data_IF_592477234478
#
_entry.id   IF_592477234478
#
_cell.length_a   1.000
_cell.length_b   1.000
_cell.length_c   1.000
_cell.angle_alpha   90.00
_cell.angle_beta   90.00
_cell.angle_gamma   90.00
#
_symmetry.space_group_name_H-M   'P 1'
#
loop_
_entity.id
_entity.type
_entity.pdbx_description
1 polymer ?
#
# COMPACT_ATOMS: atom_id res chain seq x y z
N UNK A 1 -19.32 -30.68 -14.13
CA UNK A 1 -18.35 -29.40 -14.55
C UNK A 1 -19.94 -28.24 -14.14
N UNK A 2 -20.85 -28.36 -15.28
CA UNK A 2 -21.89 -27.60 -15.35
C UNK A 2 -23.02 -27.24 -14.64
N UNK A 3 -22.84 -28.64 -13.55
CA UNK A 3 -24.09 -28.35 -12.73
C UNK A 3 -23.25 -28.31 -11.52
N UNK A 4 -22.19 -28.45 -11.03
CA UNK A 4 -21.39 -28.55 -9.61
C UNK A 4 -21.44 -26.61 -9.83
N UNK A 5 -20.65 -25.67 -10.93
CA UNK A 5 -20.33 -24.51 -11.49
C UNK A 5 -21.59 -23.92 -10.44
N UNK A 6 -22.65 -24.11 -10.06
CA UNK A 6 -23.68 -23.03 -9.92
C UNK A 6 -23.67 -23.15 -8.21
N UNK A 7 -22.84 -24.08 -7.79
CA UNK A 7 -22.92 -24.61 -6.17
C UNK A 7 -21.72 -24.00 -5.48
N UNK A 8 -20.40 -23.47 -6.10
CA UNK A 8 -19.76 -22.98 -5.58
C UNK A 8 -19.75 -21.85 -4.78
N UNK A 9 -19.15 -21.92 -3.72
CA UNK A 9 -19.47 -20.32 -2.65
C UNK A 9 -18.59 -19.67 -3.37
N UNK A 10 -17.07 -20.22 -4.00
CA UNK A 10 -16.33 -19.03 -4.45
C UNK A 10 -16.89 -18.33 -5.35
N UNK A 11 -17.69 -18.05 -6.45
CA UNK A 11 -18.27 -17.08 -6.84
C UNK A 11 -18.49 -16.01 -6.24
N UNK A 12 -19.02 -16.02 -4.76
CA UNK A 12 -19.29 -14.53 -4.48
C UNK A 12 -18.20 -14.09 -3.95
N UNK A 13 -16.92 -14.27 -3.84
CA UNK A 13 -15.95 -13.94 -3.70
C UNK A 13 -14.38 -13.69 -4.61
N UNK A 14 -15.05 -14.81 -5.77
CA UNK A 14 -13.62 -14.62 -6.64
C UNK A 14 -14.65 -14.60 -8.35
N UNK A 15 -14.30 -13.63 -9.29
CA UNK A 15 -14.43 -13.64 -10.46
C UNK A 15 -13.81 -14.97 -11.07
N UNK A 16 -15.07 -15.56 -11.90
CA UNK A 16 -14.78 -16.79 -12.10
C UNK A 16 -14.90 -16.79 -14.24
N UNK A 17 -14.13 -16.66 -14.75
CA UNK A 17 -14.28 -16.87 -15.99
C UNK A 17 -14.35 -17.85 -17.45
N UNK A 18 -15.47 -18.12 -18.24
CA UNK A 18 -15.34 -19.52 -18.80
C UNK A 18 -14.35 -19.94 -20.00
N UNK A 19 -13.07 -20.65 -19.72
CA UNK A 19 -12.26 -20.87 -20.84
C UNK A 19 -12.88 -21.99 -21.70
N UNK A 20 -12.97 -22.00 -23.02
CA UNK A 20 -12.86 -22.86 -23.82
C UNK A 20 -11.51 -23.79 -24.17
N UNK A 21 -10.59 -23.60 -23.64
CA UNK A 21 -9.48 -24.13 -23.96
C UNK A 21 -8.60 -24.49 -22.50
N UNK A 22 -8.12 -25.40 -22.12
CA UNK A 22 -7.07 -25.69 -20.67
C UNK A 22 -6.20 -25.15 -20.79
N UNK A 23 -5.80 -23.87 -21.71
CA UNK A 23 -4.68 -23.14 -21.65
C UNK A 23 -5.04 -21.38 -22.31
N UNK A 24 -4.87 -20.81 -22.00
CA UNK A 24 -5.30 -19.09 -22.42
C UNK A 24 -3.78 -17.99 -22.02
N UNK A 25 -4.67 -16.61 -22.44
CA UNK A 25 -3.35 -15.83 -22.10
C UNK A 25 -4.78 -14.59 -21.56
N UNK A 26 -4.34 -14.31 -20.35
CA UNK A 26 -5.11 -12.64 -20.16
C UNK A 26 -4.00 -11.80 -20.11
N UNK A 27 -4.94 -10.76 -21.10
CA UNK A 27 -4.37 -9.62 -21.63
C UNK A 27 -4.91 -8.36 -20.78
N UNK A 28 -4.23 -7.68 -20.34
CA UNK A 28 -4.48 -6.38 -19.25
C UNK A 28 -3.87 -5.72 -19.85
N UNK A 29 -4.18 -4.30 -19.68
CA UNK A 29 -3.45 -3.15 -20.24
C UNK A 29 -2.56 -2.12 -18.65
N UNK A 30 -1.53 -2.40 -19.31
CA UNK A 30 -0.67 -1.14 -18.41
C UNK A 30 -0.22 -0.63 -18.72
N UNK A 31 -0.29 0.75 -17.62
CA UNK A 31 -0.18 2.49 -17.89
C UNK A 31 1.38 2.61 -17.25
N UNK A 32 2.17 3.55 -17.66
CA UNK A 32 3.36 3.58 -17.69
C UNK A 32 3.73 5.04 -17.89
N UNK A 33 4.58 5.83 -17.21
CA UNK A 33 4.99 7.26 -17.51
C UNK A 33 6.15 6.82 -18.68
N UNK A 34 5.92 7.86 -19.69
CA UNK A 34 6.57 7.74 -20.90
C UNK A 34 7.30 9.07 -20.95
N UNK A 35 8.02 9.46 -20.12
CA UNK A 35 8.90 10.44 -19.90
C UNK A 35 9.18 10.80 -18.09
N UNK A 36 10.59 10.81 -17.64
CA UNK A 36 10.64 10.72 -16.65
C UNK A 36 11.12 12.07 -15.92
N UNK A 37 10.22 12.48 -14.94
CA UNK A 37 10.14 13.75 -14.33
C UNK A 37 9.97 13.39 -13.18
N UNK A 38 10.98 14.38 -12.11
CA UNK A 38 11.45 14.20 -10.74
C UNK A 38 12.03 12.90 -10.23
N UNK A 39 10.77 12.22 -9.38
CA UNK A 39 10.94 10.99 -8.93
C UNK A 39 10.47 10.01 -9.75
N UNK A 40 9.72 10.48 -10.83
CA UNK A 40 8.89 8.97 -11.93
C UNK A 40 10.01 8.33 -12.81
N UNK A 41 9.71 7.40 -12.64
CA UNK A 41 10.63 6.71 -13.24
C UNK A 41 9.87 6.28 -15.12
N UNK A 42 10.78 6.33 -15.84
CA UNK A 42 9.96 5.94 -17.25
C UNK A 42 11.36 4.91 -17.93
N UNK A 43 10.48 4.16 -18.92
CA UNK A 43 11.46 2.96 -19.62
C UNK A 43 12.41 2.33 -18.88
N UNK A 44 11.42 1.50 -17.69
CA UNK A 44 11.80 0.47 -17.26
C UNK A 44 11.45 -0.90 -17.39
N UNK A 45 11.08 -1.10 -19.01
CA UNK A 45 11.04 -1.92 -19.74
C UNK A 45 9.73 -2.80 -19.24
N UNK A 46 9.13 -3.72 -20.10
CA UNK A 46 8.19 -4.49 -19.79
C UNK A 46 7.81 -5.05 -18.89
N UNK A 47 8.88 -6.15 -18.12
CA UNK A 47 8.42 -6.70 -16.85
C UNK A 47 8.86 -6.10 -16.22
N UNK A 48 9.22 -4.96 -15.67
CA UNK A 48 8.80 -4.19 -14.77
C UNK A 48 7.94 -3.14 -14.04
N UNK A 49 7.41 -3.01 -13.12
CA UNK A 49 5.96 -2.15 -12.67
C UNK A 49 7.14 -0.58 -11.94
N UNK A 50 8.49 -0.55 -11.74
CA UNK A 50 8.69 0.78 -11.62
C UNK A 50 8.55 1.96 -12.08
N UNK A 51 7.50 1.88 -13.77
CA UNK A 51 6.93 3.06 -14.28
C UNK A 51 6.16 3.55 -14.45
N UNK A 52 5.09 2.00 -13.79
CA UNK A 52 4.00 2.02 -13.62
C UNK A 52 2.95 2.72 -12.85
N UNK A 53 1.96 3.86 -13.00
CA UNK A 53 1.31 5.10 -13.09
C UNK A 53 0.63 4.27 -11.48
N UNK A 54 0.18 2.72 -11.22
CA UNK A 54 -0.07 2.05 -10.10
C UNK A 54 1.09 2.20 -9.18
N UNK A 55 1.92 2.42 -9.31
CA UNK A 55 3.30 1.54 -8.57
C UNK A 55 3.40 0.57 -8.51
N UNK A 56 4.29 -0.04 -7.57
CA UNK A 56 4.97 -1.29 -7.26
C UNK A 56 3.94 -1.60 -5.96
N UNK A 57 3.42 -2.61 -6.29
CA UNK A 57 2.06 -2.95 -5.19
C UNK A 57 2.40 -4.37 -5.14
N UNK A 58 3.52 -5.14 -5.58
CA UNK A 58 3.92 -6.90 -5.50
C UNK A 58 3.98 -7.00 -4.63
N UNK A 59 4.09 -8.48 -3.74
CA UNK A 59 4.24 -9.01 -2.52
C UNK A 59 5.76 -9.15 -2.82
N UNK A 60 6.27 -10.00 -3.89
CA UNK A 60 7.89 -10.20 -4.20
C UNK A 60 8.94 -9.38 -4.09
N UNK A 61 8.48 -8.06 -3.70
CA UNK A 61 9.37 -6.34 -3.52
C UNK A 61 9.43 -6.77 -1.83
N UNK A 62 8.81 -7.13 -1.10
CA UNK A 62 8.94 -7.56 0.09
C UNK A 62 9.10 -6.06 1.04
N UNK A 63 8.67 -5.07 0.28
CA UNK A 63 8.53 -3.39 0.62
C UNK A 63 7.14 -2.77 0.18
N UNK A 64 6.95 -1.82 1.27
CA UNK A 64 5.67 -1.15 1.20
C UNK A 64 5.56 -0.57 -0.08
N UNK A 65 4.35 -0.39 -0.69
CA UNK A 65 4.32 0.19 -2.16
C UNK A 65 4.67 1.29 -2.34
N UNK A 66 5.54 1.41 -3.31
CA UNK A 66 6.63 2.46 -3.85
C UNK A 66 6.29 2.93 -5.41
N UNK A 67 7.00 3.93 -5.65
CA UNK A 67 6.48 4.34 -7.31
C UNK A 67 5.30 4.84 -7.52
N UNK A 68 4.61 5.46 -8.84
CA UNK A 68 3.70 5.48 -8.87
C UNK A 68 3.45 7.26 -8.14
N UNK A 69 1.93 7.29 -7.46
CA UNK A 69 1.70 8.01 -6.32
C UNK A 69 1.51 7.89 -4.91
N UNK A 70 2.57 6.65 -4.89
CA UNK A 70 2.41 6.25 -3.71
C UNK A 70 3.84 7.12 -2.88
N UNK A 71 3.23 8.05 -1.51
CA UNK A 71 4.44 8.50 -1.00
C UNK A 71 4.01 9.79 -0.88
N UNK A 72 4.34 11.02 0.01
CA UNK A 72 4.31 12.41 -0.42
C UNK A 72 5.02 13.02 -0.99
N UNK A 73 4.83 14.25 -1.73
CA UNK A 73 5.45 15.52 -2.70
C UNK A 73 5.81 14.70 -4.01
N UNK A 74 5.01 13.63 -4.53
CA UNK A 74 4.83 13.49 -6.18
C UNK A 74 4.05 13.40 -6.00
N UNK A 75 4.26 15.15 -7.28
CA UNK A 75 3.52 15.49 -8.30
C UNK A 75 4.22 15.24 -9.73
N UNK A 76 3.18 14.76 -10.46
CA UNK A 76 3.63 14.19 -11.88
C UNK A 76 3.11 15.34 -13.09
N UNK A 77 2.93 16.17 -12.39
CA UNK A 77 2.24 17.26 -13.51
C UNK A 77 3.45 18.03 -14.14
N UNK A 78 3.38 19.00 -14.73
CA UNK A 78 4.29 20.17 -15.40
C UNK A 78 4.27 21.16 -14.64
N UNK A 79 5.08 21.44 -13.86
CA UNK A 79 5.79 22.18 -12.55
C UNK A 79 7.19 22.75 -13.10
N UNK A 80 7.69 23.62 -12.55
CA UNK A 80 8.62 24.64 -12.75
C UNK A 80 9.66 24.17 -11.75
N UNK A 81 10.48 23.44 -11.70
CA UNK A 81 11.27 22.96 -10.94
C UNK A 81 12.66 23.63 -10.94
N UNK A 82 13.40 24.17 -10.18
CA UNK A 82 14.79 25.28 -10.22
C UNK A 82 14.98 24.23 -8.48
N UNK A 83 16.72 24.16 -9.18
CA UNK A 83 17.45 23.54 -8.34
C UNK A 83 18.53 24.78 -7.73
N UNK A 84 19.07 24.54 -6.50
CA UNK A 84 20.32 25.85 -6.20
C UNK A 84 20.79 24.99 -5.13
N UNK A 85 22.27 25.22 -5.60
CA UNK A 85 23.45 24.51 -4.33
C UNK A 85 23.46 25.38 -3.42
N UNK A 86 23.96 25.12 -2.27
CA UNK A 86 23.88 25.58 -0.93
C UNK A 86 24.98 24.45 -0.73
N UNK A 87 25.58 25.67 0.13
CA UNK A 87 26.83 25.24 1.31
C UNK A 87 26.27 24.70 2.92
N UNK A 88 26.34 23.51 3.23
CA UNK A 88 25.86 22.69 4.14
C UNK A 88 26.57 22.41 5.61
N UNK A 89 26.26 22.85 6.82
CA UNK A 89 27.88 22.99 7.95
C UNK A 89 27.30 21.60 8.62
N UNK A 90 27.48 20.80 9.01
CA UNK A 90 27.28 19.46 10.14
C UNK A 90 27.15 20.66 11.55
N UNK A 91 25.93 21.02 11.66
CA UNK A 91 25.85 21.63 13.42
C UNK A 91 24.91 22.86 12.63
N UNK A 92 24.19 22.66 14.11
CA UNK A 92 22.79 22.94 14.30
C UNK A 92 23.17 24.61 14.39
N UNK A 93 22.44 25.53 13.18
CA UNK A 93 22.52 26.91 13.04
C UNK A 93 21.13 27.33 12.34
N UNK A 94 20.65 28.38 12.50
CA UNK A 94 19.63 29.13 11.66
C UNK A 94 20.49 29.43 10.24
N UNK A 95 20.40 28.58 8.82
CA UNK A 95 20.26 28.87 7.72
C UNK A 95 19.88 30.57 7.34
N UNK A 96 21.01 30.69 6.56
CA UNK A 96 20.91 32.09 5.23
C UNK A 96 21.09 31.53 4.06
N UNK A 97 20.69 32.93 3.52
CA UNK A 97 20.62 33.15 1.53
C UNK A 97 21.75 31.72 1.23
N UNK A 98 22.47 31.52 1.67
CA UNK A 98 24.20 30.82 0.71
C UNK A 98 24.20 29.56 1.56
N UNK A 99 23.79 29.24 2.94
CA UNK A 99 23.94 28.19 4.08
C UNK A 99 23.39 26.60 4.15
N UNK A 100 23.37 26.04 4.48
CA UNK A 100 22.42 24.98 5.13
C UNK A 100 23.01 24.50 6.01
N UNK A 101 22.08 24.19 7.30
CA UNK A 101 22.51 23.69 8.47
C UNK A 101 22.00 22.17 8.25
N UNK A 102 22.56 21.59 9.11
CA UNK A 102 22.78 20.24 9.31
C UNK A 102 22.87 19.42 10.04
N UNK A 103 21.30 18.73 11.12
CA UNK A 103 21.91 18.40 12.59
C UNK A 103 20.98 16.83 12.43
N UNK A 104 22.42 16.19 13.38
CA UNK A 104 22.18 15.06 13.78
C UNK A 104 21.28 14.75 15.11
N UNK A 105 20.47 13.61 15.32
CA UNK A 105 19.74 13.08 16.39
C UNK A 105 18.42 14.15 16.62
N UNK A 106 17.91 14.09 15.65
CA UNK A 106 16.25 14.54 15.56
C UNK A 106 15.47 14.09 16.57
N UNK A 107 14.26 15.00 16.82
CA UNK A 107 13.15 14.91 18.15
C UNK A 107 12.06 13.89 17.69
N UNK A 108 11.36 13.30 18.55
CA UNK A 108 10.11 12.76 18.04
C UNK A 108 9.31 13.81 17.56
N UNK A 109 9.66 14.79 17.37
CA UNK A 109 8.30 15.68 17.34
C UNK A 109 8.45 16.36 15.57
N UNK A 110 10.00 16.00 15.62
CA UNK A 110 10.62 16.54 13.79
C UNK A 110 9.90 15.08 12.64
N UNK A 111 9.25 13.88 13.55
CA UNK A 111 8.38 13.18 12.81
C UNK A 111 7.05 12.92 13.14
N UNK A 112 6.57 14.11 13.76
CA UNK A 112 5.12 13.68 14.05
C UNK A 112 4.74 12.01 15.00
N UNK A 113 6.01 12.02 16.05
CA UNK A 113 5.64 10.90 16.87
C UNK A 113 5.12 9.67 16.49
N UNK A 114 5.56 9.21 14.73
CA UNK A 114 5.11 8.48 13.91
C UNK A 114 6.30 7.17 14.68
N UNK A 115 5.36 6.05 15.05
CA UNK A 115 6.21 4.69 15.81
C UNK A 115 6.94 4.06 14.76
N UNK A 116 6.22 3.85 13.64
CA UNK A 116 7.43 3.48 12.52
C UNK A 116 8.94 4.18 12.29
N UNK A 117 8.94 5.35 13.04
CA UNK A 117 10.34 5.77 12.74
C UNK A 117 11.10 6.08 14.08
N UNK A 118 10.26 5.59 15.38
CA UNK A 118 10.45 6.13 16.87
C UNK A 118 12.06 4.69 17.20
N UNK A 119 11.43 4.05 16.10
CA UNK A 119 13.10 2.82 16.31
C UNK A 119 14.27 2.96 15.71
N UNK A 120 14.31 3.87 14.84
CA UNK A 120 15.23 4.31 13.81
C UNK A 120 16.20 5.43 14.95
N UNK A 121 15.15 5.75 15.61
CA UNK A 121 16.17 6.54 16.65
C UNK A 121 16.57 5.73 17.66
N UNK A 122 16.45 4.52 18.47
CA UNK A 122 16.47 3.38 19.14
C UNK A 122 18.00 3.29 18.64
N UNK A 123 18.32 3.10 17.13
CA UNK A 123 19.36 2.33 16.68
C UNK A 123 20.75 3.12 17.08
N UNK A 124 21.14 4.33 17.21
CA UNK A 124 21.70 5.20 16.91
C UNK A 124 21.75 5.76 15.49
N UNK A 125 21.16 6.94 15.35
CA UNK A 125 21.71 7.66 14.50
C UNK A 125 21.73 7.14 12.93
N UNK A 126 20.32 7.46 12.22
CA UNK A 126 19.82 7.55 10.43
C UNK A 126 19.07 8.21 9.82
N UNK A 127 18.61 9.05 10.82
CA UNK A 127 17.64 10.47 10.27
C UNK A 127 18.69 11.94 10.87
N UNK A 128 18.02 12.30 9.35
CA UNK A 128 19.03 14.05 9.74
C UNK A 128 18.65 14.94 9.65
N UNK A 129 18.22 16.03 9.90
CA UNK A 129 17.99 17.41 9.84
C UNK A 129 18.62 17.95 9.11
N UNK A 130 17.98 18.58 7.86
CA UNK A 130 18.43 19.47 6.59
C UNK A 130 17.45 20.76 6.84
N UNK A 131 18.21 22.07 7.46
CA UNK A 131 17.38 22.97 7.68
C UNK A 131 17.88 24.42 6.08
N UNK A 132 16.88 24.59 5.36
CA UNK A 132 17.33 25.68 4.41
C UNK A 132 16.46 26.57 4.45
N UNK A 133 17.05 28.04 4.30
CA UNK A 133 16.63 29.29 4.30
C UNK A 133 15.93 29.55 3.14
N UNK A 134 14.24 30.07 3.52
CA UNK A 134 13.28 30.29 2.51
C UNK A 134 14.12 31.55 1.62
N UNK A 135 14.57 32.54 2.06
CA UNK A 135 15.30 33.84 1.52
C UNK A 135 16.52 32.92 0.28
N UNK A 136 16.90 31.65 0.33
CA UNK A 136 17.66 31.50 -0.65
C UNK A 136 17.20 30.47 -1.63
N UNK A 137 15.68 30.31 -1.37
CA UNK A 137 14.54 29.78 -2.99
C UNK A 137 13.37 30.99 -3.59
N UNK A 138 13.69 31.39 -4.13
CA UNK A 138 13.19 32.74 -4.93
C UNK A 138 12.31 31.80 -5.44
N UNK A 139 11.18 32.90 -5.39
CA UNK A 139 9.51 31.95 -5.76
C UNK A 139 9.34 30.86 -5.13
N UNK A 140 9.54 30.35 -4.31
CA UNK A 140 9.31 28.73 -3.78
C UNK A 140 7.62 28.82 -3.17
N UNK A 141 7.38 27.26 -4.08
CA UNK A 141 5.84 27.17 -3.53
C UNK A 141 5.69 26.84 -2.01
N UNK A 142 5.23 27.57 -1.30
CA UNK A 142 4.49 27.41 0.33
C UNK A 142 3.92 26.45 0.24
N UNK A 143 2.69 25.99 -0.81
CA UNK A 143 2.17 24.92 -0.59
C UNK A 143 2.33 23.47 -0.92
N UNK A 144 3.45 23.40 -1.66
CA UNK A 144 3.79 22.19 -2.15
C UNK A 144 5.24 22.02 -1.53
N UNK A 145 5.65 22.62 -0.54
CA UNK A 145 6.86 22.21 -0.25
C UNK A 145 7.36 20.56 0.25
N UNK A 146 6.23 19.76 0.25
CA UNK A 146 6.51 18.20 0.32
C UNK A 146 7.32 17.54 -0.98
N UNK A 147 6.90 18.10 -2.14
CA UNK A 147 7.64 17.98 -3.52
C UNK A 147 9.05 18.65 -3.66
N UNK A 148 9.44 18.93 -2.72
CA UNK A 148 11.00 19.46 -2.86
C UNK A 148 11.99 18.34 -2.19
N UNK A 149 12.96 17.99 -2.86
CA UNK A 149 13.85 17.08 -3.01
C UNK A 149 15.17 17.80 -2.62
N UNK A 150 16.33 17.47 -2.16
CA UNK A 150 17.50 17.58 -1.73
C UNK A 150 18.65 16.03 -2.40
N UNK A 151 19.00 16.91 -2.93
CA UNK A 151 20.45 15.82 -2.98
C UNK A 151 21.64 16.33 -2.39
N UNK A 152 22.81 15.15 -2.27
CA UNK A 152 24.02 15.69 -2.37
C UNK A 152 24.92 15.73 -3.15
N UNK A 153 25.89 15.93 -3.71
CA UNK A 153 27.08 16.43 -4.56
C UNK A 153 27.97 14.64 -4.61
N UNK A 154 27.21 14.49 -4.13
CA UNK A 154 28.21 12.58 -3.91
C UNK A 154 27.28 11.37 -3.25
N UNK A 155 27.44 10.43 -4.43
CA UNK A 155 26.44 8.88 -3.97
C UNK A 155 26.54 9.07 -2.66
N UNK A 156 25.52 8.66 -1.37
CA UNK A 156 25.69 8.45 -0.17
C UNK A 156 25.96 9.53 1.06
N UNK A 157 25.29 10.60 0.59
CA UNK A 157 25.26 11.85 1.11
C UNK A 157 23.85 12.19 1.72
N UNK A 158 22.93 11.89 0.99
CA UNK A 158 21.59 11.78 1.18
C UNK A 158 21.03 10.10 0.65
N UNK A 159 20.82 9.39 1.39
CA UNK A 159 20.28 7.65 1.22
C UNK A 159 18.76 8.13 0.62
N UNK A 160 17.88 8.62 1.51
CA UNK A 160 16.59 8.56 0.99
C UNK A 160 16.11 10.32 2.12
N UNK A 161 15.33 10.94 1.25
CA UNK A 161 14.49 11.73 1.42
C UNK A 161 12.88 11.25 2.27
N UNK A 162 12.49 11.67 3.02
CA UNK A 162 10.87 11.60 3.59
C UNK A 162 10.17 13.08 3.12
N UNK A 163 9.83 13.29 2.11
CA UNK A 163 8.92 13.85 1.72
C UNK A 163 7.55 14.60 2.63
N UNK A 164 7.08 13.20 3.00
CA UNK A 164 6.10 13.32 4.19
C UNK A 164 6.34 14.18 5.05
N UNK A 165 7.87 14.40 5.43
CA UNK A 165 7.75 15.23 6.66
C UNK A 165 8.27 16.52 6.67
N UNK A 166 8.08 17.05 5.25
CA UNK A 166 9.18 17.99 4.71
C UNK A 166 8.21 19.55 5.59
N UNK A 167 8.88 20.51 6.00
CA UNK A 167 8.18 21.52 6.93
C UNK A 167 8.52 22.61 6.35
N UNK A 168 7.80 23.76 6.46
CA UNK A 168 8.71 25.25 6.41
C UNK A 168 7.86 25.97 7.94
N UNK A 169 8.87 25.87 8.38
CA UNK A 169 8.29 27.55 9.80
C UNK A 169 8.37 28.70 9.25
N UNK A 170 6.62 28.93 9.91
CA UNK A 170 6.19 30.29 9.66
C UNK A 170 6.70 31.43 10.09
N UNK A 171 6.91 31.52 11.48
CA UNK A 171 8.10 32.34 11.93
C UNK A 171 9.58 32.57 11.49
N UNK A 172 10.04 31.49 11.03
CA UNK A 172 11.69 31.85 10.68
C UNK A 172 12.14 31.91 9.11
N UNK A 173 11.24 31.62 8.06
CA UNK A 173 11.32 31.24 6.83
C UNK A 173 12.09 30.16 6.88
N UNK A 174 12.05 29.06 7.32
CA UNK A 174 12.92 27.51 7.40
C UNK A 174 12.27 26.66 6.53
N UNK A 175 12.88 25.94 5.77
CA UNK A 175 12.38 24.67 4.59
C UNK A 175 13.47 23.43 5.60
N UNK A 176 12.73 22.71 6.45
CA UNK A 176 13.54 21.42 7.21
C UNK A 176 12.51 19.99 6.41
N UNK A 177 13.84 19.57 5.60
CA UNK A 177 13.82 17.84 5.53
C UNK A 177 14.31 17.25 6.27
N UNK A 178 13.30 16.19 6.54
CA UNK A 178 14.24 14.97 7.19
C UNK A 178 14.70 13.99 6.20
N UNK A 179 16.07 13.51 6.14
CA UNK A 179 16.86 12.61 5.35
C UNK A 179 17.23 11.37 6.44
N UNK A 180 17.54 10.32 5.48
CA UNK A 180 18.26 9.45 6.01
C UNK A 180 19.98 9.77 5.17
N UNK A 181 20.49 9.05 6.04
CA UNK A 181 22.34 9.70 5.82
C UNK A 181 23.36 8.43 6.42
N UNK A 182 24.40 8.45 6.09
CA UNK A 182 25.40 7.90 6.42
C UNK A 182 26.21 9.03 7.32
N UNK A 183 26.95 8.66 8.82
CA UNK A 183 27.29 9.75 8.93
C UNK A 183 29.16 9.96 9.12
N UNK A 184 29.31 9.14 7.68
CA UNK A 184 30.50 9.58 7.15
C UNK A 184 30.70 10.29 5.91
N UNK A 185 29.00 9.99 5.31
CA UNK A 185 28.36 11.68 4.21
C UNK A 185 28.58 12.49 4.50
N UNK A 186 27.87 12.72 5.69
CA UNK A 186 27.64 14.22 6.34
C UNK A 186 28.82 15.08 6.59
N UNK A 187 29.89 14.56 7.16
CA UNK A 187 31.38 15.10 7.70
C UNK A 187 32.28 15.50 6.99
N UNK A 188 32.11 15.64 5.55
CA UNK A 188 33.24 16.56 4.95
C UNK A 188 32.01 17.49 4.18
N UNK A 189 31.70 18.53 4.22
CA UNK A 189 31.71 20.22 3.72
C UNK A 189 31.12 19.48 1.97
N UNK A 190 30.29 19.57 1.39
CA UNK A 190 30.10 19.50 0.10
C UNK A 190 28.55 20.10 -0.02
N UNK A 191 28.76 20.95 -1.61
CA UNK A 191 26.99 21.75 -1.84
C UNK A 191 26.27 20.25 -1.71
N UNK A 192 24.84 20.56 -0.98
CA UNK A 192 23.33 20.04 -0.87
C UNK A 192 22.87 20.76 -2.46
N UNK A 193 22.15 20.47 -3.23
CA UNK A 193 21.41 20.84 -4.29
C UNK A 193 20.36 20.39 -3.77
N UNK A 194 19.78 21.38 -3.27
CA UNK A 194 18.11 21.61 -3.66
C UNK A 194 17.21 21.48 -4.46
N UNK A 195 16.30 20.97 -4.72
CA UNK A 195 15.35 21.05 -6.25
C UNK A 195 13.71 21.38 -5.32
N UNK A 196 13.53 22.79 -5.70
CA UNK A 196 12.23 23.23 -5.30
C UNK A 196 11.80 23.68 -6.78
N UNK A 197 9.99 23.86 -6.36
CA UNK A 197 8.77 24.10 -6.97
C UNK A 197 8.97 25.68 -6.99
N UNK A 198 8.54 26.06 -8.15
CA UNK A 198 8.31 28.03 -7.63
C UNK A 198 6.65 27.73 -8.56
N UNK A 199 6.18 28.80 -7.32
CA UNK A 199 4.26 29.18 -7.37
C UNK A 199 4.73 29.88 -8.44
N UNK A 200 3.95 29.67 -9.29
CA UNK A 200 2.89 30.46 -10.53
C UNK A 200 2.40 31.44 -10.03
N UNK A 201 2.97 33.27 -10.14
CA UNK A 201 1.83 34.18 -9.40
C UNK A 201 0.97 34.46 -10.50
N UNK A 202 -0.06 35.48 -9.93
CA UNK A 202 -1.25 35.98 -10.91
C UNK A 202 -0.80 36.52 -11.89
N UNK A 203 -0.05 37.15 -12.65
CA UNK A 203 0.74 37.65 -13.58
C UNK A 203 1.32 36.85 -14.56
N UNK A 204 1.94 35.43 -14.02
CA UNK A 204 2.49 34.41 -14.99
C UNK A 204 1.61 33.13 -15.47
N UNK A 205 0.62 32.89 -14.62
CA UNK A 205 -0.38 31.73 -15.25
C UNK A 205 -0.13 31.75 -17.06
N UNK A 206 0.17 30.46 -16.70
CA UNK A 206 0.02 29.70 -17.83
C UNK A 206 1.27 28.65 -18.86
N UNK A 207 1.41 28.26 -20.20
CA UNK A 207 2.53 28.07 -20.79
C UNK A 207 3.59 28.74 -20.69
N UNK A 208 3.84 29.59 -19.99
CA UNK A 208 4.83 30.48 -20.23
C UNK A 208 6.44 30.17 -19.15
N UNK A 209 6.11 28.63 -18.86
CA UNK A 209 7.59 28.43 -17.80
C UNK A 209 8.52 28.02 -19.68
N UNK A 210 8.27 28.29 -20.30
CA UNK A 210 9.32 27.56 -21.20
C UNK A 210 10.98 28.40 -21.03
N UNK A 211 11.21 27.99 -20.56
CA UNK A 211 12.63 28.68 -19.89
C UNK A 211 13.72 29.06 -21.19
N UNK A 212 13.77 30.26 -21.68
CA UNK A 212 14.83 30.75 -22.29
C UNK A 212 15.98 30.74 -21.74
N UNK A 213 16.92 29.85 -22.36
CA UNK A 213 18.52 29.49 -22.16
C UNK A 213 19.32 31.21 -22.03
N UNK A 214 18.63 31.83 -21.56
CA UNK A 214 19.40 33.67 -21.99
C UNK A 214 19.91 33.90 -23.38
N UNK A 215 19.63 32.69 -24.61
CA UNK A 215 20.27 33.50 -25.74
C UNK A 215 19.15 32.88 -26.47
N UNK A 216 17.53 33.41 -26.55
CA UNK A 216 16.58 33.26 -26.76
C UNK A 216 16.08 32.36 -27.36
N UNK A 217 16.82 31.25 -27.53
CA UNK A 217 16.44 29.55 -27.96
C UNK A 217 15.11 29.44 -26.98
N UNK A 218 13.53 29.34 -26.48
CA UNK A 218 12.50 28.82 -26.32
C UNK A 218 12.94 27.43 -26.67
N UNK A 219 12.94 26.58 -25.51
CA UNK A 219 13.19 25.06 -24.47
C UNK A 219 11.61 24.75 -24.33
N UNK A 220 11.15 24.02 -25.60
CA UNK A 220 10.06 23.12 -25.13
C UNK A 220 9.59 23.07 -23.53
N UNK A 221 8.15 22.60 -23.15
CA UNK A 221 7.87 23.10 -22.06
C UNK A 221 7.60 21.42 -21.98
N UNK A 222 8.36 20.56 -21.09
CA UNK A 222 8.43 18.98 -21.10
C UNK A 222 7.50 18.81 -19.93
N UNK A 223 6.36 18.36 -20.82
CA UNK A 223 5.11 17.58 -20.34
C UNK A 223 4.87 16.31 -20.12
N UNK A 224 4.88 16.06 -18.96
CA UNK A 224 4.99 14.42 -18.63
C UNK A 224 4.04 13.49 -19.80
N UNK A 225 4.42 12.69 -19.91
CA UNK A 225 3.23 11.79 -20.95
C UNK A 225 2.97 10.21 -20.29
N UNK A 226 2.02 10.00 -20.64
CA UNK A 226 1.69 8.46 -19.86
C UNK A 226 1.52 7.66 -21.26
N UNK A 227 1.84 6.43 -21.22
CA UNK A 227 1.98 5.22 -22.34
C UNK A 227 0.95 4.39 -21.76
N UNK A 228 0.58 3.87 -22.68
CA UNK A 228 -0.01 2.57 -22.51
C UNK A 228 0.06 0.86 -23.10
N UNK A 229 0.32 0.35 -22.60
CA UNK A 229 0.84 -1.11 -23.30
C UNK A 229 0.12 -2.09 -23.17
N UNK A 230 0.38 -2.96 -23.10
CA UNK A 230 -0.74 -4.47 -23.36
C UNK A 230 -0.04 -5.33 -22.84
N UNK A 231 -0.19 -5.29 -21.87
CA UNK A 231 0.73 -7.46 -20.92
C UNK A 231 -0.31 -8.47 -21.41
N UNK A 232 0.61 -9.64 -21.35
CA UNK A 232 -0.44 -10.48 -21.46
C UNK A 232 0.31 -11.90 -20.08
N UNK A 233 -0.54 -12.58 -19.51
CA UNK A 233 -0.19 -13.67 -18.34
C UNK A 233 -1.08 -14.87 -19.20
N UNK A 234 -0.08 -16.19 -19.40
CA UNK A 234 -0.17 -17.34 -19.36
C UNK A 234 -0.78 -18.09 -18.04
N UNK A 235 -2.28 -18.36 -18.54
CA UNK A 235 -3.08 -19.33 -17.17
C UNK A 235 -3.51 -20.65 -17.97
N UNK A 236 -2.82 -21.64 -16.73
CA UNK A 236 -2.83 -23.41 -17.52
C UNK A 236 -3.86 -23.83 -16.19
N UNK A 237 -4.63 -24.83 -17.01
CA UNK A 237 -6.22 -25.75 -15.55
C UNK A 237 -4.98 -26.27 -15.22
N UNK A 238 -5.37 -26.87 -14.33
CA UNK A 238 -5.21 -27.61 -13.20
C UNK A 238 -6.04 -28.51 -12.87
N UNK A 239 -5.55 -30.25 -12.89
CA UNK A 239 -6.69 -31.42 -13.11
C UNK A 239 -6.65 -31.85 -11.51
N UNK A 240 -8.38 -31.57 -10.80
CA UNK A 240 -8.18 -32.60 -10.01
C UNK A 240 -9.50 -33.85 -10.01
N UNK A 241 -9.22 -35.38 -9.29
CA UNK A 241 -9.50 -36.30 -10.19
C UNK A 241 -10.70 -36.94 -8.44
N UNK A 242 -11.84 -37.40 -8.59
CA UNK A 242 -12.27 -37.85 -7.29
C UNK A 242 -12.91 -39.12 -7.85
N UNK A 243 -12.55 -40.17 -7.05
CA UNK A 243 -13.39 -41.31 -7.78
C UNK A 243 -13.89 -42.26 -6.63
N UNK A 244 -15.17 -42.64 -6.64
CA UNK A 244 -16.37 -43.46 -6.12
C UNK A 244 -16.03 -45.12 -6.41
N UNK A 245 -16.16 -46.09 -5.72
CA UNK A 245 -16.03 -47.82 -6.24
C UNK A 245 -17.48 -48.35 -5.14
N UNK A 246 -18.32 -48.75 -6.18
CA UNK A 246 -19.20 -49.55 -5.85
C UNK A 246 -19.60 -51.06 -5.86
N UNK A 247 -20.04 -51.78 -5.18
CA UNK A 247 -20.22 -52.85 -6.10
C UNK A 247 -21.85 -53.38 -6.69
N UNK A 248 -21.73 -54.21 -7.58
CA UNK A 248 -23.56 -54.45 -8.13
C UNK A 248 -24.15 -55.06 -7.00
N UNK A 249 -23.85 -56.10 -6.06
CA UNK A 249 -24.42 -56.49 -5.04
C UNK A 249 -24.97 -55.17 -3.92
N UNK A 250 -23.90 -53.88 -3.57
CA UNK A 250 -24.51 -53.13 -2.46
C UNK A 250 -25.62 -52.11 -3.37
N UNK A 251 -25.42 -51.90 -5.02
CA UNK A 251 -26.79 -51.03 -5.17
C UNK A 251 -27.97 -51.77 -5.31
N UNK A 252 -28.08 -53.32 -5.50
CA UNK A 252 -29.18 -54.39 -5.66
C UNK A 252 -29.55 -54.13 -3.95
N UNK A 253 -29.03 -54.52 -3.16
CA UNK A 253 -29.52 -54.53 -1.69
C UNK A 253 -29.92 -52.80 -1.51
N UNK A 254 -29.28 -52.23 -1.50
CA UNK A 254 -29.38 -50.43 -1.11
C UNK A 254 -30.87 -50.11 -1.58
N UNK A 255 -31.33 -50.27 -3.01
CA UNK A 255 -32.72 -50.47 -3.70
C UNK A 255 -33.18 -51.22 -2.77
N UNK A 256 -33.32 -52.44 -2.93
CA UNK A 256 -34.49 -52.78 -2.37
C UNK A 256 -34.79 -52.92 -1.14
N UNK A 257 -33.93 -52.47 -0.46
CA UNK A 257 -34.26 -52.10 1.13
C UNK A 257 -34.80 -50.44 1.61
N UNK A 258 -33.81 -49.95 0.90
CA UNK A 258 -34.14 -48.39 0.80
C UNK A 258 -34.84 -47.09 -0.19
N UNK A 259 -34.96 -48.14 -1.63
CA UNK A 259 -35.39 -47.82 -2.75
C UNK A 259 -34.60 -46.65 -2.80
N UNK A 260 -33.25 -46.39 -2.83
CA UNK A 260 -32.11 -45.19 -3.17
C UNK A 260 -31.45 -46.11 -4.26
N UNK A 261 -31.70 -45.11 -5.21
CA UNK A 261 -30.02 -45.72 -6.13
C UNK A 261 -28.82 -45.08 -5.87
N UNK A 262 -28.16 -46.15 -5.73
CA UNK A 262 -26.42 -45.89 -5.22
C UNK A 262 -25.57 -45.43 -6.11
N UNK A 263 -25.83 -45.36 -7.38
CA UNK A 263 -25.21 -44.86 -8.29
C UNK A 263 -25.49 -42.76 -8.49
N UNK A 264 -27.21 -42.96 -8.22
CA UNK A 264 -26.96 -40.88 -8.72
C UNK A 264 -26.69 -40.47 -7.09
N UNK A 265 -27.04 -41.19 -5.64
CA UNK A 265 -26.59 -40.73 -4.36
C UNK A 265 -24.82 -40.54 -4.52
N UNK A 266 -23.96 -41.40 -4.79
CA UNK A 266 -23.03 -41.22 -4.82
C UNK A 266 -22.46 -40.46 -6.16
N UNK A 267 -22.61 -40.50 -7.26
CA UNK A 267 -22.46 -39.03 -7.99
C UNK A 267 -22.88 -37.81 -7.33
N UNK A 268 -23.71 -37.51 -6.83
CA UNK A 268 -24.19 -36.47 -6.28
C UNK A 268 -23.29 -36.03 -4.83
N UNK A 269 -22.89 -36.81 -4.17
CA UNK A 269 -21.99 -36.62 -3.49
C UNK A 269 -20.51 -36.44 -3.89
N UNK A 270 -20.32 -36.99 -4.18
CA UNK A 270 -18.97 -36.66 -5.44
C UNK A 270 -18.77 -35.45 -5.60
N UNK A 271 -19.95 -35.06 -6.48
CA UNK A 271 -19.87 -33.72 -6.89
C UNK A 271 -19.94 -32.47 -5.81
N UNK A 272 -20.65 -33.00 -4.91
CA UNK A 272 -20.79 -31.76 -3.80
C UNK A 272 -19.33 -31.82 -2.83
N UNK A 273 -18.57 -32.80 -3.06
CA UNK A 273 -17.13 -33.13 -2.46
C UNK A 273 -16.15 -32.20 -2.92
N UNK A 274 -16.15 -32.27 -4.49
CA UNK A 274 -15.65 -31.81 -5.43
C UNK A 274 -15.43 -30.24 -5.33
N UNK A 275 -16.92 -29.45 -5.11
CA UNK A 275 -17.46 -28.41 -4.97
C UNK A 275 -16.44 -27.53 -3.88
N UNK A 276 -16.82 -28.33 -2.77
CA UNK A 276 -16.55 -27.82 -1.16
C UNK A 276 -14.85 -28.27 -1.43
N UNK A 277 -14.10 -29.25 -2.02
CA UNK A 277 -12.47 -29.27 -2.09
C UNK A 277 -11.91 -27.51 -3.01
N UNK A 278 -12.77 -27.19 -4.21
CA UNK A 278 -12.32 -26.19 -4.28
C UNK A 278 -12.79 -25.08 -3.89
N UNK A 279 -13.51 -24.55 -3.30
CA UNK A 279 -13.77 -23.59 -2.37
C UNK A 279 -12.61 -23.33 -1.20
N UNK A 280 -12.52 -24.74 -0.29
CA UNK A 280 -11.42 -24.37 0.36
C UNK A 280 -10.09 -24.61 -0.12
N UNK A 281 -9.51 -24.98 -1.37
CA UNK A 281 -8.53 -24.75 -2.21
C UNK A 281 -8.58 -22.89 -2.53
N UNK A 282 -9.59 -22.37 -2.78
CA UNK A 282 -9.61 -21.14 -3.11
C UNK A 282 -9.33 -20.15 -2.04
N UNK A 283 -10.22 -20.38 -0.77
CA UNK A 283 -10.24 -20.12 1.16
C UNK A 283 -8.65 -19.88 0.85
N UNK A 284 -7.54 -21.42 0.80
CA UNK A 284 -6.48 -20.80 1.40
C UNK A 284 -5.94 -20.17 0.81
N UNK A 285 -5.82 -20.35 -1.03
CA UNK A 285 -4.95 -19.21 -1.97
C UNK A 285 -5.63 -17.90 -1.25
N UNK A 286 -6.46 -17.13 -1.04
CA UNK A 286 -6.93 -16.03 -0.52
C UNK A 286 -6.19 -15.62 0.77
N UNK A 287 -5.75 -16.44 1.73
CA UNK A 287 -5.41 -16.71 2.88
C UNK A 287 -4.02 -16.24 3.07
N UNK A 288 -3.59 -17.47 2.24
CA UNK A 288 -2.04 -17.52 1.71
C UNK A 288 -1.02 -16.47 0.92
N UNK A 289 -2.46 -15.45 0.32
CA UNK A 289 -1.90 -14.10 -0.30
C UNK A 289 -2.35 -12.90 -0.32
N UNK A 290 -2.93 -13.25 1.42
CA UNK A 290 -3.00 -11.55 1.84
C UNK A 290 -1.97 -10.79 2.36
N UNK A 291 -1.76 -9.81 1.67
CA UNK A 291 -0.56 -8.80 1.76
C UNK A 291 -0.84 -8.05 3.34
N UNK A 292 -1.92 -7.27 3.42
CA UNK A 292 -2.07 -6.68 4.60
C UNK A 292 -2.79 -7.53 5.72
N UNK A 293 -1.51 -7.60 6.82
CA UNK A 293 -2.17 -8.02 8.49
C UNK A 293 -2.06 -7.18 9.15
N UNK A 294 -3.10 -7.22 10.11
CA UNK A 294 -3.54 -6.40 11.20
C UNK A 294 -3.57 -7.88 12.59
N UNK A 295 -3.18 -7.20 13.51
CA UNK A 295 -3.38 -8.67 14.53
C UNK A 295 -4.33 -7.61 16.05
N UNK A 296 -4.80 -8.20 16.35
CA UNK A 296 -6.36 -8.33 17.25
C UNK A 296 -6.33 -9.64 18.10
N UNK A 297 -6.32 -9.35 19.82
CA UNK A 297 -6.57 -10.35 20.41
C UNK A 297 -8.07 -10.59 21.04
N UNK A 298 -8.25 -11.79 21.33
CA UNK A 298 -9.70 -11.71 22.04
C UNK A 298 -9.74 -11.40 23.61
N UNK A 299 -8.69 -11.91 23.58
CA UNK A 299 -8.53 -10.91 25.46
C UNK A 299 -8.64 -9.71 25.45
N UNK A 300 -8.78 -9.76 26.45
CA UNK A 300 -9.32 -8.03 27.01
C UNK A 300 -7.80 -7.06 27.26
N UNK A 301 -7.28 -6.01 26.67
CA UNK A 301 -6.37 -4.95 27.19
C UNK A 301 -5.11 -6.06 26.73
N UNK A 302 -4.75 -6.64 25.77
CA UNK A 302 -3.83 -7.24 25.17
C UNK A 302 -3.87 -6.80 23.55
N UNK A 303 -2.63 -5.86 23.38
CA UNK A 303 -2.31 -5.52 22.52
C UNK A 303 -1.09 -6.21 21.82
N UNK A 304 -0.74 -5.94 20.24
CA UNK A 304 -0.30 -6.73 19.67
C UNK A 304 1.15 -5.65 19.27
N UNK A 305 2.10 -5.95 20.33
CA UNK A 305 3.46 -5.68 20.17
C UNK A 305 4.42 -6.05 19.22
N UNK A 306 4.80 -5.33 18.59
CA UNK A 306 5.71 -4.90 17.03
C UNK A 306 6.99 -5.78 17.32
N UNK A 307 7.30 -5.38 17.99
CA UNK A 307 8.91 -5.15 18.94
C UNK A 307 9.38 -6.98 19.06
N UNK A 308 8.54 -7.52 19.87
CA UNK A 308 8.78 -9.06 20.55
C UNK A 308 7.49 -9.95 19.75
N UNK A 309 7.21 -9.28 19.15
CA UNK A 309 6.12 -10.07 18.01
C UNK A 309 4.87 -11.11 18.41
N UNK A 310 4.54 -10.22 19.80
CA UNK A 310 4.17 -10.87 20.98
C UNK A 310 3.13 -10.06 20.92
N UNK A 311 1.57 -10.90 22.08
CA UNK A 311 0.47 -9.73 22.92
C UNK A 311 0.86 -9.93 23.98
N UNK A 312 1.44 -8.21 24.24
CA UNK A 312 1.68 -7.70 25.66
C UNK A 312 0.45 -7.21 26.01
N UNK A 313 0.36 -7.54 27.72
CA UNK A 313 -0.68 -6.34 28.31
C UNK A 313 -0.70 -4.87 28.22
N UNK A 314 -1.10 -4.30 27.41
CA UNK A 314 -1.28 -2.88 27.59
C UNK A 314 -1.38 -2.59 29.15
N UNK A 315 -1.29 -1.12 29.41
CA UNK A 315 -1.68 -0.85 31.42
C UNK A 315 -3.22 -0.84 31.07
N UNK A 316 -3.91 -2.19 30.90
CA UNK A 316 -5.17 -2.59 31.24
C UNK A 316 -5.69 -2.10 32.27
N UNK A 317 -5.02 -1.71 33.32
CA UNK A 317 -5.74 -1.10 34.67
C UNK A 317 -5.72 0.45 34.70
N UNK A 318 -5.40 1.18 33.92
CA UNK A 318 -6.13 2.38 33.58
C UNK A 318 -6.26 2.75 32.49
N UNK A 319 -7.15 1.96 31.96
CA UNK A 319 -7.97 2.06 30.68
C UNK A 319 -9.83 1.64 30.79
N UNK A 320 -9.87 0.84 31.74
CA UNK A 320 -11.40 0.50 31.91
C UNK A 320 -12.28 -0.24 31.02
N UNK A 321 -11.38 -1.16 30.34
CA UNK A 321 -11.63 -1.81 29.10
C UNK A 321 -12.90 -2.78 29.90
N UNK A 322 -14.12 -2.36 29.28
CA UNK A 322 -15.18 -3.82 29.38
C UNK A 322 -15.29 -4.18 28.13
N UNK A 323 -15.89 -5.79 28.06
CA UNK A 323 -15.82 -6.47 26.80
C UNK A 323 -16.40 -5.94 25.60
N UNK A 324 -17.34 -4.89 26.08
CA UNK A 324 -18.15 -4.37 24.95
C UNK A 324 -17.38 -3.15 23.95
N UNK A 325 -16.43 -2.28 24.87
CA UNK A 325 -15.84 -1.56 24.24
C UNK A 325 -13.99 -1.78 23.50
N UNK A 326 -13.71 -3.28 24.32
CA UNK A 326 -12.84 -4.58 23.81
C UNK A 326 -13.11 -4.96 22.50
N UNK A 327 -14.36 -5.38 21.91
CA UNK A 327 -15.06 -5.89 20.82
C UNK A 327 -14.96 -4.92 19.88
N UNK A 328 -15.32 -3.52 19.75
CA UNK A 328 -15.53 -2.56 19.15
C UNK A 328 -14.05 -1.53 18.64
N UNK A 329 -12.87 -2.50 19.39
CA UNK A 329 -11.84 -2.11 19.07
C UNK A 329 -11.30 -2.79 17.56
N UNK A 330 -11.74 -4.39 17.43
CA UNK A 330 -11.94 -5.05 16.47
C UNK A 330 -12.06 -4.37 14.70
N UNK A 331 -13.61 -3.32 15.07
CA UNK A 331 -14.24 -2.85 14.17
C UNK A 331 -13.19 -2.03 13.45
N UNK A 332 -12.54 -1.15 14.45
CA UNK A 332 -11.37 -0.06 14.33
C UNK A 332 -10.31 -0.90 13.02
N UNK A 333 -9.76 -2.33 13.75
CA UNK A 333 -8.68 -2.53 12.96
C UNK A 333 -9.51 -3.02 11.74
N UNK A 334 -10.77 -3.77 11.53
CA UNK A 334 -10.90 -4.14 10.08
C UNK A 334 -11.36 -2.63 9.22
N UNK A 335 -11.94 -1.51 9.38
CA UNK A 335 -11.38 -0.62 8.92
C UNK A 335 -10.29 0.09 8.83
N UNK A 336 -8.85 -0.20 9.43
CA UNK A 336 -7.68 0.34 9.32
C UNK A 336 -6.91 -0.78 8.29
N UNK A 337 -7.61 -2.17 8.04
CA UNK A 337 -7.40 -2.82 6.95
C UNK A 337 -7.77 -2.70 5.77
N UNK A 338 -8.76 -2.02 6.04
CA UNK A 338 -9.79 -1.89 4.86
C UNK A 338 -9.37 -0.47 4.17
N UNK A 339 -9.11 0.93 4.71
CA UNK A 339 -8.45 1.83 4.35
C UNK A 339 -6.98 1.16 3.99
N UNK A 340 -6.25 0.94 4.29
CA UNK A 340 -4.78 0.37 3.93
C UNK A 340 -5.10 -0.66 2.31
N UNK A 341 -6.03 -1.38 2.33
CA UNK A 341 -6.38 -2.15 1.11
C UNK A 341 -6.84 -0.96 0.17
N UNK A 342 -7.13 0.24 0.39
CA UNK A 342 -7.60 1.39 0.04
C UNK A 342 -6.61 1.81 -0.74
N UNK A 343 -5.62 2.51 0.43
CA UNK A 343 -4.39 3.15 -0.22
C UNK A 343 -3.78 2.09 -1.23
N UNK A 344 -3.18 0.38 -1.14
CA UNK A 344 -2.65 -0.34 -1.95
C UNK A 344 -3.40 -0.30 -3.06
N UNK A 345 -4.31 -0.42 -3.62
CA UNK A 345 -5.05 -0.54 -4.67
C UNK A 345 -5.47 0.51 -5.50
N UNK A 346 -5.96 2.15 -4.79
CA UNK A 346 -6.28 3.23 -5.15
C UNK A 346 -7.29 2.64 -6.06
N UNK A 347 -8.22 1.61 -5.61
CA UNK A 347 -9.84 1.14 -6.60
C UNK A 347 -11.02 1.26 -5.12
N UNK A 348 -10.59 1.13 -4.06
CA UNK A 348 -11.63 1.17 -3.42
C UNK A 348 -11.46 0.13 -1.81
N UNK A 349 -12.04 0.77 -0.80
CA UNK A 349 -11.79 0.01 -0.02
C UNK A 349 -12.11 -1.38 -0.29
N UNK A 350 -11.92 -2.43 1.20
CA UNK A 350 -12.48 -3.80 0.75
C UNK A 350 -14.46 -4.02 0.40
N UNK A 351 -14.44 -4.92 0.25
CA UNK A 351 -15.85 -4.96 0.23
C UNK A 351 -16.70 -6.17 0.72
N UNK A 352 -15.58 -7.11 0.73
CA UNK A 352 -16.34 -8.63 1.62
C UNK A 352 -15.16 -8.54 3.03
N UNK A 353 -15.51 -9.76 3.78
CA UNK A 353 -14.70 -10.24 4.47
C UNK A 353 -14.93 -12.09 4.84
N UNK A 354 -14.15 -12.68 5.13
CA UNK A 354 -14.29 -14.12 5.27
C UNK A 354 -13.71 -14.23 7.08
N UNK A 355 -14.95 -14.84 7.39
CA UNK A 355 -14.23 -14.83 8.96
C UNK A 355 -14.53 -15.93 9.65
N UNK A 356 -13.85 -16.62 10.85
CA UNK A 356 -14.63 -17.80 11.61
C UNK A 356 -15.43 -17.53 12.25
N UNK A 357 -16.13 -18.41 12.40
CA UNK A 357 -17.63 -18.74 13.23
C UNK A 357 -17.51 -17.88 14.53
N UNK A 358 -16.71 -17.79 15.46
CA UNK A 358 -16.18 -17.06 16.48
C UNK A 358 -15.37 -15.92 16.34
N UNK A 359 -15.10 -15.27 15.34
CA UNK A 359 -14.90 -13.98 15.06
C UNK A 359 -16.29 -12.91 14.76
N UNK A 360 -17.28 -14.01 13.78
CA UNK A 360 -18.59 -13.33 13.21
C UNK A 360 -19.68 -13.90 14.36
N UNK A 361 -19.48 -14.23 15.76
CA UNK A 361 -20.30 -13.73 16.76
C UNK A 361 -20.12 -12.63 17.23
N UNK A 362 -18.42 -12.20 17.37
CA UNK A 362 -17.89 -11.33 18.10
C UNK A 362 -17.96 -10.10 17.35
N UNK A 363 -18.22 -10.01 16.28
CA UNK A 363 -19.04 -8.79 15.19
C UNK A 363 -20.19 -8.74 15.14
N UNK A 364 -21.14 -9.47 15.11
CA UNK A 364 -22.57 -9.38 15.12
C UNK A 364 -23.06 -8.79 17.02
N UNK A 365 -22.38 -8.76 17.66
CA UNK A 365 -22.22 -8.58 19.11
C UNK A 365 -22.33 -7.02 18.72
N UNK A 366 -20.98 -6.67 18.30
CA UNK A 366 -21.09 -5.10 18.24
C UNK A 366 -22.21 -4.21 17.80
N UNK A 367 -22.28 -3.09 18.56
CA UNK A 367 -23.41 -2.15 18.09
C UNK A 367 -23.43 -1.41 17.25
N UNK A 368 -23.97 -1.72 15.96
CA UNK A 368 -23.79 -0.88 14.62
C UNK A 368 -23.12 -1.83 13.62
N UNK A 369 -22.57 -3.24 14.18
CA UNK A 369 -22.65 -4.17 13.00
C UNK A 369 -23.75 -5.41 13.20
N UNK A 370 -24.32 -5.05 13.89
CA UNK A 370 -25.54 -6.09 14.38
C UNK A 370 -26.71 -6.53 13.03
N UNK A 371 -26.50 -7.21 12.59
CA UNK A 371 -27.15 -7.77 11.54
C UNK A 371 -28.17 -8.41 11.75
N UNK A 372 -29.53 -7.87 11.69
CA UNK A 372 -30.78 -8.88 12.23
C UNK A 372 -30.63 -10.40 11.72
N UNK A 373 -29.87 -11.18 12.29
CA UNK A 373 -29.57 -12.62 12.41
C UNK A 373 -30.41 -13.43 12.59
N UNK A 374 -31.54 -14.74 11.95
CA UNK A 374 -31.96 -15.67 12.53
C UNK A 374 -31.16 -17.29 12.36
N UNK A 375 -29.77 -16.80 12.34
CA UNK A 375 -28.62 -17.97 12.70
C UNK A 375 -28.38 -18.63 11.29
N UNK A 376 -29.27 -18.44 10.59
CA UNK A 376 -29.26 -19.36 9.59
C UNK A 376 -28.59 -18.57 7.92
N UNK A 377 -28.09 -17.36 8.28
CA UNK A 377 -27.66 -16.65 6.79
C UNK A 377 -26.28 -16.80 7.14
N UNK A 378 -25.80 -17.53 5.73
CA UNK A 378 -24.63 -17.65 5.25
C UNK A 378 -23.67 -16.04 4.63
N UNK A 379 -24.81 -14.81 4.98
CA UNK A 379 -23.90 -13.71 4.55
C UNK A 379 -24.70 -12.16 5.18
N UNK A 380 -23.85 -11.36 5.33
CA UNK A 380 -24.20 -10.43 6.44
C UNK A 380 -24.20 -8.86 5.63
N UNK A 381 -24.84 -8.08 5.55
CA UNK A 381 -24.57 -6.67 5.36
C UNK A 381 -23.49 -6.29 6.49
N UNK A 382 -22.72 -5.47 6.64
CA UNK A 382 -21.78 -4.68 7.28
C UNK A 382 -22.19 -3.40 7.54
N UNK A 383 -23.14 -3.01 8.53
CA UNK A 383 -23.28 -1.05 8.05
C UNK A 383 -23.95 -1.10 7.24
N UNK A 384 -24.88 0.20 7.59
CA UNK A 384 -25.67 0.82 6.39
C UNK A 384 -25.93 1.05 5.23
#
# INVERSE_FOLDING_TARGET
VRRVFGEIAAQEFVSVQPMNLPSGLVFYLDFKYGTSKGDFLSGQGKDSQADSVFGITDAASGTAPSEGLYGAGRFGYSINDTAISLYATKSAFTPNAASASVQQHISEADFNFDSEFSASIADGDKLWKISVSSASLSGLDTEGVRGFLVTGSSAGYVAAVYPALTTISSNDGIVNFIVSASDAGVAAHADIQVVYQKQPTDTSRGDFEDSSDGTGTVTDLDIPQINVEMKSNPIVAKTRKLKAVWTPEFAQDLNAYHSIDAEAELTSMLSEYISQEIDLEILDMLMENAQTVDYWSAKIGYEYDAGSAAFGQSNATAQAYNQGTWFQTLGTKVQKVSNKIHQLTMRGGANFLVCSPTIATIIESIPGYAADTDGNQMQFAMGV
#
